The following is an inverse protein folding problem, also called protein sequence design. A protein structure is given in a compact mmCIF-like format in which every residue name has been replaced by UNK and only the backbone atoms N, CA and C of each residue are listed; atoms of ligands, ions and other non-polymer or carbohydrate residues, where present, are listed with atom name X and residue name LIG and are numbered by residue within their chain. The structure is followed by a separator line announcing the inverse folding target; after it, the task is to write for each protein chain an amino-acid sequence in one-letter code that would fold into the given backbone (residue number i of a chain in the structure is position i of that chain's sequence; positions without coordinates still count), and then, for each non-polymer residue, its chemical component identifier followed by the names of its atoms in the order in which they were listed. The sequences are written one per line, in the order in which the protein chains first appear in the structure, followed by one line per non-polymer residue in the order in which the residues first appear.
data_IF_342368618885
#
_entry.id   IF_342368618885
#
_cell.length_a   1.000
_cell.length_b   1.000
_cell.length_c   1.000
_cell.angle_alpha   90.00
_cell.angle_beta   90.00
_cell.angle_gamma   90.00
#
_symmetry.space_group_name_H-M   'P 1'
#
loop_
_entity.id
_entity.type
_entity.pdbx_description
1 polymer ?
#
# COMPACT_ATOMS: atom_id res chain seq x y z
N UNK A 1 -30.17 33.32 9.85
CA UNK A 1 -30.88 31.88 9.81
C UNK A 1 -29.85 31.06 9.19
N UNK A 2 -29.81 30.02 9.86
CA UNK A 2 -28.40 29.01 10.14
C UNK A 2 -27.91 27.94 9.48
N UNK A 3 -27.00 27.33 9.41
CA UNK A 3 -26.99 26.12 8.72
C UNK A 3 -26.99 25.64 7.61
N UNK A 4 -26.46 25.38 6.59
CA UNK A 4 -26.10 24.76 5.66
C UNK A 4 -25.37 23.31 6.68
N UNK A 5 -26.40 22.39 6.68
CA UNK A 5 -25.91 21.21 7.21
C UNK A 5 -25.08 20.34 6.82
N UNK A 6 -23.95 20.37 7.41
CA UNK A 6 -22.28 19.40 6.97
C UNK A 6 -22.78 18.23 6.78
N UNK A 7 -23.83 17.74 6.77
CA UNK A 7 -24.22 15.96 6.63
C UNK A 7 -24.93 15.99 5.55
N UNK A 8 -24.16 14.78 4.54
CA UNK A 8 -25.19 14.43 3.67
C UNK A 8 -26.66 14.05 4.45
N UNK A 9 -27.42 14.35 3.16
CA UNK A 9 -29.07 13.48 3.64
C UNK A 9 -29.41 11.86 3.85
N UNK A 10 -30.19 12.26 4.32
CA UNK A 10 -30.40 10.91 5.09
C UNK A 10 -30.50 9.79 4.19
N UNK A 11 -30.50 9.49 2.90
CA UNK A 11 -30.27 8.56 1.75
C UNK A 11 -29.01 8.25 1.56
N UNK A 12 -28.06 9.16 1.47
CA UNK A 12 -26.59 8.74 1.47
C UNK A 12 -26.08 8.93 3.06
N UNK A 13 -26.45 8.23 3.90
CA UNK A 13 -25.91 8.04 5.40
C UNK A 13 -26.39 6.77 5.01
N UNK A 14 -27.77 6.44 5.21
CA UNK A 14 -28.31 4.96 4.84
C UNK A 14 -27.09 3.58 3.71
N UNK A 15 -27.09 4.73 2.43
CA UNK A 15 -26.00 3.73 1.62
C UNK A 15 -24.54 3.85 2.58
N UNK A 16 -24.39 4.88 3.19
CA UNK A 16 -22.74 4.71 3.75
C UNK A 16 -22.63 3.30 4.49
N UNK A 17 -23.64 3.05 5.58
CA UNK A 17 -24.11 2.17 6.52
C UNK A 17 -24.34 0.97 5.96
N UNK A 18 -25.10 0.92 4.94
CA UNK A 18 -25.19 -0.85 4.52
C UNK A 18 -24.28 -0.88 3.66
N UNK A 19 -23.56 -0.13 3.39
CA UNK A 19 -22.08 -0.36 2.74
C UNK A 19 -20.75 -1.53 3.69
N UNK A 20 -21.11 -0.64 4.98
CA UNK A 20 -20.28 -1.13 6.07
C UNK A 20 -20.65 -2.16 6.86
N UNK A 21 -21.62 -2.29 7.33
CA UNK A 21 -22.72 -3.31 7.32
C UNK A 21 -22.73 -4.85 6.74
N UNK A 22 -22.48 -4.57 5.29
CA UNK A 22 -23.16 -5.54 4.73
C UNK A 22 -21.66 -6.38 4.67
N UNK A 23 -20.79 -6.12 4.75
CA UNK A 23 -19.82 -6.80 4.84
C UNK A 23 -19.18 -7.76 6.09
N UNK A 24 -19.96 -7.53 7.07
CA UNK A 24 -19.72 -8.54 7.62
C UNK A 24 -20.82 -9.85 7.53
N UNK A 25 -21.60 -9.70 7.62
CA UNK A 25 -22.67 -10.65 7.43
C UNK A 25 -22.96 -11.93 6.50
N UNK A 26 -21.86 -12.62 5.90
CA UNK A 26 -21.90 -13.63 4.88
C UNK A 26 -20.71 -14.65 5.61
N UNK A 27 -20.65 -14.87 6.84
CA UNK A 27 -20.83 -16.18 7.18
C UNK A 27 -21.60 -17.26 7.19
N UNK A 28 -21.86 -18.21 6.93
CA UNK A 28 -22.80 -19.42 6.47
C UNK A 28 -24.05 -18.65 6.01
N UNK A 29 -24.16 -19.67 4.49
CA UNK A 29 -24.89 -20.64 3.90
C UNK A 29 -24.77 -20.84 2.83
N UNK A 30 -24.06 -22.24 2.14
CA UNK A 30 -24.40 -22.83 1.36
C UNK A 30 -23.79 -22.45 -0.09
N UNK A 31 -22.49 -23.52 -0.43
CA UNK A 31 -22.01 -23.75 -1.87
C UNK A 31 -22.62 -23.72 -2.79
N UNK A 32 -23.65 -22.93 -3.12
CA UNK A 32 -24.87 -22.85 -4.30
C UNK A 32 -25.49 -22.24 -4.71
N UNK A 33 -24.91 -20.34 -4.79
CA UNK A 33 -25.44 -19.31 -4.89
C UNK A 33 -25.08 -17.90 -5.27
N UNK A 34 -23.46 -18.49 -5.34
CA UNK A 34 -22.73 -17.21 -5.11
C UNK A 34 -22.44 -16.02 -6.79
N UNK A 35 -23.13 -16.91 -7.63
CA UNK A 35 -23.05 -16.29 -8.88
C UNK A 35 -24.11 -15.17 -9.33
N UNK A 36 -25.16 -14.72 -8.72
CA UNK A 36 -26.44 -14.19 -9.16
C UNK A 36 -25.88 -12.87 -7.95
N UNK A 37 -26.05 -12.10 -6.88
CA UNK A 37 -25.66 -11.16 -6.59
C UNK A 37 -24.56 -10.11 -6.87
N UNK A 38 -23.51 -10.23 -7.68
CA UNK A 38 -22.92 -9.32 -7.93
C UNK A 38 -23.23 -8.13 -9.04
N UNK A 39 -24.22 -8.07 -9.56
CA UNK A 39 -24.80 -7.41 -10.40
C UNK A 39 -25.54 -6.31 -10.04
N UNK A 40 -25.77 -6.08 -8.83
CA UNK A 40 -26.62 -4.68 -8.36
C UNK A 40 -25.84 -3.90 -7.63
N UNK A 41 -24.42 -4.14 -6.74
CA UNK A 41 -23.70 -3.34 -5.65
C UNK A 41 -22.33 -3.06 -6.46
N UNK A 42 -22.16 -3.56 -7.87
CA UNK A 42 -21.17 -3.03 -7.97
C UNK A 42 -20.84 -1.25 -9.00
N UNK A 43 -20.13 -0.72 -7.91
CA UNK A 43 -19.59 0.54 -8.45
C UNK A 43 -19.27 0.59 -10.02
N UNK A 44 -19.54 1.09 -10.59
CA UNK A 44 -19.20 1.33 -11.89
C UNK A 44 -17.54 1.68 -11.77
N UNK A 45 -16.62 1.35 -12.70
CA UNK A 45 -15.54 1.77 -13.20
C UNK A 45 -14.70 0.35 -13.11
N UNK A 46 -13.32 0.12 -13.43
CA UNK A 46 -12.54 -0.76 -13.86
C UNK A 46 -11.52 -1.12 -12.64
N UNK A 47 -11.47 -2.61 -12.63
CA UNK A 47 -10.56 -3.35 -11.39
C UNK A 47 -10.77 -3.41 -10.31
N UNK A 48 -11.63 -3.55 -9.91
CA UNK A 48 -12.60 -3.28 -8.28
C UNK A 48 -12.62 -4.69 -7.94
N UNK A 49 -12.90 -5.36 -6.73
CA UNK A 49 -13.40 -6.27 -6.42
C UNK A 49 -12.84 -6.94 -5.09
N UNK A 50 -13.16 -8.04 -5.00
CA UNK A 50 -12.22 -9.21 -3.87
C UNK A 50 -11.16 -9.66 -4.10
N UNK A 51 -10.00 -8.47 -3.55
CA UNK A 51 -8.81 -8.57 -4.14
C UNK A 51 -7.82 -9.52 -2.83
N UNK A 52 -6.90 -10.44 -3.03
CA UNK A 52 -5.80 -10.78 -2.15
C UNK A 52 -4.83 -9.89 -2.43
N UNK A 53 -4.28 -9.67 -1.61
CA UNK A 53 -2.35 -8.79 -1.20
C UNK A 53 -1.80 -9.36 -0.15
N UNK A 54 -0.35 -9.50 -0.52
CA UNK A 54 0.79 -9.28 0.41
C UNK A 54 0.78 -7.90 1.10
N UNK A 55 1.10 -7.58 2.93
CA UNK A 55 0.65 -6.86 2.96
C UNK A 55 1.79 -6.93 4.07
N UNK A 56 2.07 -5.46 4.74
CA UNK A 56 2.89 -5.31 6.36
C UNK A 56 1.79 -6.02 7.01
N UNK A 57 2.14 -6.70 8.15
CA UNK A 57 1.11 -7.15 8.93
C UNK A 57 0.68 -6.04 9.84
N UNK A 58 -1.02 -6.03 10.30
CA UNK A 58 -1.54 -4.71 11.36
C UNK A 58 -1.49 -5.72 12.58
N UNK A 59 -0.76 -5.09 13.45
CA UNK A 59 -0.87 -5.95 14.82
C UNK A 59 -1.24 -5.19 15.92
N UNK A 60 -1.76 -4.08 15.54
CA UNK A 60 -2.36 -3.49 16.79
C UNK A 60 -3.10 -2.26 16.40
N UNK A 61 -4.46 -1.76 16.95
CA UNK A 61 -5.22 -0.75 16.85
C UNK A 61 -6.36 -1.20 15.69
N UNK A 62 -7.28 0.20 15.41
CA UNK A 62 -8.76 -0.30 14.56
C UNK A 62 -8.52 -0.60 13.34
N UNK A 63 -7.21 -0.64 12.28
CA UNK A 63 -7.05 -1.03 10.96
C UNK A 63 -7.31 -2.00 10.49
N UNK A 64 -8.33 -2.48 9.38
CA UNK A 64 -9.14 -3.52 8.92
C UNK A 64 -7.66 -5.01 8.89
N UNK A 65 -6.89 -4.41 8.40
CA UNK A 65 -5.68 -5.68 7.48
C UNK A 65 -4.27 -4.28 7.62
N UNK A 66 -3.46 -5.17 7.18
CA UNK A 66 -1.98 -4.77 6.55
C UNK A 66 -2.09 -3.67 5.59
N UNK A 67 -0.64 -3.03 5.41
CA UNK A 67 -0.91 -2.07 4.05
C UNK A 67 -0.04 -2.84 2.89
N UNK A 68 -0.72 -3.25 1.18
CA UNK A 68 -0.01 -3.54 0.74
C UNK A 68 1.24 -3.67 0.21
N UNK A 69 2.38 -4.27 -0.10
CA UNK A 69 3.63 -4.57 -0.45
C UNK A 69 3.56 -3.79 -1.53
N UNK A 70 4.69 -3.40 -2.29
CA UNK A 70 5.00 -3.00 -3.75
C UNK A 70 6.27 -3.73 -3.60
N UNK A 71 6.45 -4.75 -4.79
CA UNK A 71 7.51 -5.34 -5.15
C UNK A 71 8.32 -4.11 -6.06
N UNK A 72 9.61 -4.55 -5.61
CA UNK A 72 10.78 -3.55 -5.83
C UNK A 72 12.01 -4.19 -7.00
N UNK A 73 12.87 -3.46 -7.44
CA UNK A 73 14.27 -4.09 -7.97
C UNK A 73 14.79 -2.95 -8.14
N UNK A 74 15.83 -3.02 -7.96
CA UNK A 74 17.08 -2.26 -7.66
C UNK A 74 17.92 -2.26 -9.48
N UNK A 75 18.31 -1.37 -9.66
CA UNK A 75 18.97 -0.99 -11.04
C UNK A 75 20.45 -1.01 -11.10
N UNK A 76 21.06 -0.62 -12.05
CA UNK A 76 22.62 -1.17 -12.07
C UNK A 76 23.42 0.38 -11.32
N UNK A 77 22.72 0.91 -11.53
CA UNK A 77 23.28 2.59 -11.11
C UNK A 77 22.60 2.74 -9.70
N UNK A 78 22.16 1.85 -8.65
CA UNK A 78 21.49 1.23 -7.67
C UNK A 78 19.95 2.51 -7.54
N UNK A 79 19.13 2.75 -8.22
CA UNK A 79 18.40 3.28 -7.96
C UNK A 79 16.88 2.49 -7.83
N UNK A 80 16.24 2.77 -6.61
CA UNK A 80 15.02 1.73 -6.33
C UNK A 80 13.56 2.18 -7.51
N UNK A 81 13.11 1.13 -8.09
CA UNK A 81 11.90 0.74 -8.69
C UNK A 81 11.13 0.46 -7.91
N UNK A 82 9.65 0.48 -8.23
CA UNK A 82 8.33 -0.05 -7.58
C UNK A 82 8.29 -0.72 -9.07
N UNK A 83 7.52 -2.21 -9.35
CA UNK A 83 7.07 -3.29 -10.35
C UNK A 83 5.86 -2.61 -10.24
N UNK A 84 5.42 -2.12 -12.03
CA UNK A 84 3.97 -1.85 -11.96
C UNK A 84 4.16 -3.35 -12.87
N UNK A 85 2.28 -4.26 -12.20
CA UNK A 85 2.14 -5.16 -13.45
C UNK A 85 1.96 -5.17 -14.67
N UNK A 86 2.03 -6.52 -15.21
CA UNK A 86 1.64 -6.03 -17.08
C UNK A 86 0.44 -5.94 -17.16
N UNK A 87 0.41 -4.61 -17.98
CA UNK A 87 -1.20 -3.99 -18.86
C UNK A 87 -2.05 -5.06 -19.25
N UNK A 88 -2.96 -5.17 -19.31
CA UNK A 88 -3.84 -6.38 -19.97
C UNK A 88 -5.10 -5.76 -20.06
N UNK A 89 -5.95 -6.00 -21.68
CA UNK A 89 -6.89 -5.77 -21.93
C UNK A 89 -8.01 -6.64 -21.70
N UNK A 90 -8.87 -6.68 -20.81
CA UNK A 90 -10.23 -7.68 -20.68
C UNK A 90 -11.34 -7.29 -20.62
N UNK A 91 -12.24 -8.27 -21.43
CA UNK A 91 -13.48 -8.23 -21.47
C UNK A 91 -14.21 -8.15 -20.08
N UNK A 92 -14.84 -7.04 -19.55
CA UNK A 92 -15.91 -7.70 -18.20
C UNK A 92 -17.16 -6.72 -18.56
N UNK A 93 -18.42 -7.47 -18.04
CA UNK A 93 -19.56 -7.12 -18.47
C UNK A 93 -20.16 -6.38 -19.99
N UNK A 94 -18.65 -6.91 -20.94
CA UNK A 94 -19.43 -6.71 -22.30
C UNK A 94 -18.69 -5.47 -22.42
N UNK A 95 -17.64 -4.67 -21.72
CA UNK A 95 -16.83 -3.26 -21.94
C UNK A 95 -15.39 -3.95 -21.82
N UNK A 96 -14.44 -3.63 -22.87
CA UNK A 96 -13.35 -3.98 -22.93
C UNK A 96 -12.72 -2.83 -21.70
N UNK A 97 -12.00 -3.03 -20.75
CA UNK A 97 -11.22 -2.29 -19.89
C UNK A 97 -9.30 -2.96 -19.78
N UNK A 98 -8.92 -1.67 -19.29
CA UNK A 98 -7.67 -2.01 -18.90
C UNK A 98 -7.27 -2.19 -17.55
N UNK A 99 -6.56 -3.50 -17.33
CA UNK A 99 -6.35 -3.87 -15.78
C UNK A 99 -4.79 -4.12 -15.92
N UNK A 100 -4.26 -4.03 -14.68
CA UNK A 100 -2.55 -4.21 -14.41
C UNK A 100 -2.80 -5.63 -14.01
N UNK A 101 -2.37 -6.66 -14.38
CA UNK A 101 -1.61 -8.12 -13.49
C UNK A 101 -0.94 -8.73 -13.94
N UNK A 102 -0.04 -8.84 -13.39
CA UNK A 102 0.84 -10.26 -13.28
C UNK A 102 0.51 -11.62 -12.81
N UNK A 103 0.34 -12.59 -13.78
CA UNK A 103 0.21 -13.77 -12.96
C UNK A 103 1.47 -14.58 -12.82
N UNK A 104 1.29 -14.96 -11.33
CA UNK A 104 2.63 -15.99 -10.67
C UNK A 104 3.82 -15.11 -10.47
N UNK A 105 4.03 -14.12 -10.47
CA UNK A 105 5.08 -13.07 -10.10
C UNK A 105 6.65 -13.81 -9.95
N UNK A 106 6.92 -13.71 -10.86
CA UNK A 106 8.58 -13.98 -10.74
C UNK A 106 8.56 -15.51 -10.28
N UNK A 107 7.44 -16.73 -10.01
CA UNK A 107 7.66 -17.64 -9.96
C UNK A 107 7.33 -17.84 -8.60
N UNK A 108 6.27 -16.91 -8.04
CA UNK A 108 6.41 -17.01 -6.45
C UNK A 108 4.73 -17.38 -5.94
N UNK A 109 3.91 -18.30 -7.11
CA UNK A 109 2.58 -18.37 -7.13
C UNK A 109 1.51 -17.15 -6.77
N UNK A 110 2.12 -15.82 -6.71
CA UNK A 110 1.17 -15.05 -6.53
C UNK A 110 0.89 -13.81 -7.65
N UNK A 111 -0.50 -13.69 -8.03
CA UNK A 111 -0.78 -12.45 -8.84
C UNK A 111 -0.69 -11.14 -8.29
N UNK A 112 0.04 -10.73 -8.94
CA UNK A 112 0.04 -9.10 -8.56
C UNK A 112 -0.61 -8.11 -9.84
N UNK A 113 -1.09 -7.62 -8.59
CA UNK A 113 -2.50 -7.04 -9.65
C UNK A 113 -2.13 -5.47 -9.05
N UNK A 114 -2.46 -4.32 -10.03
CA UNK A 114 -2.67 -2.31 -9.45
C UNK A 114 -3.76 -2.31 -8.27
N UNK A 115 -4.98 -3.84 -8.64
CA UNK A 115 -5.65 -3.28 -7.57
C UNK A 115 -5.12 -3.95 -5.86
N UNK A 116 -4.50 -4.18 -5.90
CA UNK A 116 -3.71 -4.03 -4.29
C UNK A 116 -3.76 -3.29 -4.01
N UNK A 117 -3.70 -1.11 -4.75
CA UNK A 117 -3.70 -0.40 -4.23
C UNK A 117 -4.93 0.62 -4.22
N UNK A 118 -6.03 0.09 -4.89
CA UNK A 118 -7.25 0.66 -5.08
C UNK A 118 -8.25 0.81 -3.60
N UNK A 119 -7.71 1.60 -2.96
CA UNK A 119 -8.32 1.86 -1.51
C UNK A 119 -7.93 3.94 -1.37
N UNK A 120 -8.84 3.90 0.11
CA UNK A 120 -8.55 5.11 0.48
C UNK A 120 -8.23 6.38 -0.61
N UNK A 121 -8.69 6.42 -1.78
CA UNK A 121 -8.89 7.25 -2.55
C UNK A 121 -7.89 7.14 -3.97
N UNK A 122 -7.12 6.24 -3.33
CA UNK A 122 -5.93 5.66 -4.96
C UNK A 122 -6.20 5.10 -5.69
N UNK A 123 -7.46 4.77 -5.88
CA UNK A 123 -8.10 4.25 -6.98
C UNK A 123 -8.46 5.54 -8.26
N UNK A 124 -8.37 6.51 -7.60
CA UNK A 124 -8.58 8.26 -8.81
C UNK A 124 -7.51 8.51 -8.73
N UNK A 125 -6.40 8.19 -8.27
CA UNK A 125 -4.84 8.82 -8.60
C UNK A 125 -4.15 8.36 -9.96
N UNK A 126 -3.95 9.45 -11.10
CA UNK A 126 -3.78 9.55 -12.31
C UNK A 126 -2.12 7.97 -12.37
N UNK A 127 -1.50 8.36 -11.18
CA UNK A 127 -0.55 6.75 -10.98
C UNK A 127 -0.82 5.88 -10.94
N UNK A 128 -2.21 5.61 -10.72
CA UNK A 128 -2.77 3.90 -10.71
C UNK A 128 -3.33 3.69 -12.00
N UNK A 129 -3.45 4.36 -12.83
CA UNK A 129 -4.16 3.80 -14.04
C UNK A 129 -3.41 3.43 -14.70
N UNK A 130 -3.97 2.01 -15.35
CA UNK A 130 -2.71 0.93 -16.03
C UNK A 130 -1.69 1.63 -17.14
N UNK A 131 -2.72 2.33 -17.70
CA UNK A 131 -1.67 3.15 -18.90
C UNK A 131 -0.97 4.48 -18.65
N UNK A 132 -1.26 4.73 -17.11
CA UNK A 132 0.03 6.01 -16.63
C UNK A 132 1.19 5.73 -17.17
N UNK A 133 2.22 6.25 -17.92
CA UNK A 133 3.24 6.22 -18.68
C UNK A 133 4.35 6.62 -17.44
N UNK A 134 4.96 6.08 -16.82
CA UNK A 134 6.40 6.73 -15.67
C UNK A 134 7.34 5.81 -15.86
N UNK A 135 8.07 6.31 -15.53
CA UNK A 135 9.51 4.88 -15.37
C UNK A 135 9.75 4.42 -13.92
N UNK A 136 8.58 4.82 -13.25
CA UNK A 136 8.32 3.48 -12.00
C UNK A 136 9.41 3.75 -10.65
N UNK A 137 10.37 4.75 -10.41
CA UNK A 137 11.20 5.10 -9.77
C UNK A 137 10.78 5.81 -8.69
N UNK A 138 11.00 5.30 -7.31
CA UNK A 138 10.58 5.70 -6.25
C UNK A 138 11.30 7.33 -5.80
N UNK A 139 11.12 8.30 -5.62
CA UNK A 139 11.23 9.38 -5.52
C UNK A 139 10.83 10.09 -4.33
N UNK A 140 12.14 10.47 -3.82
CA UNK A 140 12.22 11.96 -2.35
C UNK A 140 10.81 12.56 -2.57
N UNK A 141 10.02 12.03 -1.45
CA UNK A 141 9.09 13.48 -1.22
C UNK A 141 10.00 14.44 -0.37
N UNK A 142 8.55 15.42 0.76
CA UNK A 142 9.88 16.33 1.64
C UNK A 142 10.49 15.90 2.78
N UNK A 143 10.78 14.83 2.57
CA UNK A 143 11.65 13.23 3.69
C UNK A 143 10.60 13.25 4.76
N UNK A 144 10.28 12.28 5.86
CA UNK A 144 10.03 11.73 7.15
C UNK A 144 11.18 11.93 8.10
N UNK A 145 12.18 12.04 7.25
CA UNK A 145 13.75 11.21 8.75
C UNK A 145 14.55 12.97 7.76
N UNK A 146 15.81 13.16 9.04
CA UNK A 146 16.35 13.89 9.10
C UNK A 146 17.61 13.81 7.56
N UNK A 147 18.18 12.71 7.81
CA UNK A 147 19.19 12.04 7.36
C UNK A 147 18.59 12.00 5.31
N UNK A 148 17.46 11.88 5.59
CA UNK A 148 17.06 12.23 4.22
C UNK A 148 16.55 13.74 3.72
N UNK A 149 16.04 14.10 4.00
CA UNK A 149 16.51 15.78 3.61
C UNK A 149 18.03 16.06 3.57
N UNK A 150 18.61 15.67 4.14
CA UNK A 150 19.97 16.63 3.96
C UNK A 150 20.93 15.64 2.71
N UNK A 151 20.32 14.56 2.39
CA UNK A 151 20.38 13.86 1.03
C UNK A 151 20.00 13.97 0.08
N UNK A 152 18.34 14.36 -0.19
CA UNK A 152 17.44 14.56 -1.13
C UNK A 152 16.48 16.13 -1.14
N UNK A 153 16.14 16.37 -2.57
CA UNK A 153 15.55 17.38 -2.95
C UNK A 153 14.39 16.42 -3.05
N UNK A 154 12.89 17.23 -2.44
CA UNK A 154 11.89 16.16 -3.27
C UNK A 154 12.03 16.60 -5.19
N UNK A 155 11.60 14.84 -4.88
CA UNK A 155 11.65 14.64 -6.70
C UNK A 155 12.59 13.55 -6.76
N UNK A 156 13.81 13.89 -6.59
CA UNK A 156 14.99 12.86 -6.11
C UNK A 156 15.18 11.65 -6.50
N UNK A 157 15.24 10.61 -7.19
CA UNK A 157 15.35 8.90 -6.73
C UNK A 157 16.12 8.46 -6.06
N UNK A 158 15.49 7.75 -5.50
CA UNK A 158 16.23 6.96 -4.13
C UNK A 158 16.56 5.67 -4.60
N UNK A 159 18.24 6.10 -4.06
CA UNK A 159 19.12 5.07 -3.99
C UNK A 159 19.59 4.61 -3.01
N UNK A 160 19.93 2.94 -3.53
CA UNK A 160 20.44 2.27 -2.24
C UNK A 160 21.53 2.40 -1.60
N UNK A 161 22.76 3.45 -2.42
CA UNK A 161 23.53 3.61 -1.24
C UNK A 161 23.52 4.48 -0.27
N UNK A 162 22.26 5.09 -0.56
CA UNK A 162 22.41 6.19 0.82
C UNK A 162 21.75 5.29 2.11
N UNK A 163 21.25 3.59 2.16
CA UNK A 163 20.91 3.39 2.59
C UNK A 163 21.93 1.92 3.32
N UNK A 164 23.76 2.30 3.16
CA UNK A 164 24.40 1.50 3.64
C UNK A 164 24.46 1.42 4.76
N UNK A 165 24.46 2.06 6.01
CA UNK A 165 23.95 2.11 7.52
C UNK A 165 23.34 1.44 7.79
N UNK A 166 22.37 0.52 7.31
CA UNK A 166 21.29 0.33 8.22
C UNK A 166 21.17 -0.57 9.28
N UNK A 167 21.98 -1.67 9.14
CA UNK A 167 22.44 -2.03 10.61
C UNK A 167 22.92 -1.10 11.68
N UNK A 168 23.25 0.20 11.88
CA UNK A 168 23.66 0.95 12.28
C UNK A 168 22.47 2.32 13.08
N UNK A 169 22.15 2.41 11.64
CA UNK A 169 21.23 3.55 11.33
C UNK A 169 19.87 3.36 12.94
N UNK A 170 20.40 4.90 13.68
CA UNK A 170 18.89 5.24 14.46
C UNK A 170 18.91 6.51 14.96
N UNK A 171 17.56 6.77 15.02
CA UNK A 171 16.78 8.16 15.38
C UNK A 171 16.56 8.48 16.56
N UNK A 172 17.11 7.64 17.47
CA UNK A 172 16.14 7.94 18.89
C UNK A 172 14.91 6.88 19.26
N UNK A 173 14.52 6.73 18.42
CA UNK A 173 12.89 5.80 18.42
C UNK A 173 13.06 4.77 17.78
N UNK A 174 12.69 3.33 19.51
CA UNK A 174 12.43 2.02 19.19
C UNK A 174 14.50 1.60 18.80
N UNK A 175 14.54 0.56 18.75
CA UNK A 175 16.11 -0.20 18.73
C UNK A 175 16.67 0.30 17.08
N UNK A 176 17.88 0.96 17.61
CA UNK A 176 19.02 0.93 16.95
C UNK A 176 19.38 -0.25 15.73
N UNK A 177 19.49 0.10 14.26
CA UNK A 177 20.33 -1.26 14.04
C UNK A 177 18.79 -1.97 13.66
N UNK A 178 17.95 -1.49 13.34
CA UNK A 178 16.69 -2.50 12.82
C UNK A 178 16.27 -2.58 11.59
N UNK A 179 17.20 -1.23 10.53
CA UNK A 179 16.75 -0.87 9.64
C UNK A 179 16.35 1.00 9.26
N UNK A 180 16.96 1.04 8.39
CA UNK A 180 17.22 2.06 7.64
C UNK A 180 16.01 2.81 6.46
N UNK A 181 15.25 3.63 7.00
CA UNK A 181 13.90 3.83 6.35
C UNK A 181 13.72 5.02 5.66
N UNK A 182 12.85 5.21 4.60
CA UNK A 182 12.93 6.51 3.52
C UNK A 182 11.38 6.64 2.98
N UNK A 183 10.62 8.12 3.40
CA UNK A 183 9.41 8.41 2.70
C UNK A 183 9.45 8.49 1.16
N UNK A 184 8.55 8.47 0.26
CA UNK A 184 8.82 9.09 -1.01
C UNK A 184 7.67 8.92 -1.59
N UNK A 185 7.47 8.92 -3.44
CA UNK A 185 5.95 8.74 -3.81
C UNK A 185 6.27 8.36 -5.11
N UNK A 186 5.17 7.41 -5.71
CA UNK A 186 5.56 5.98 -6.72
C UNK A 186 4.64 7.12 -7.77
N UNK A 187 5.13 6.92 -9.36
CA UNK A 187 3.97 7.02 -10.41
C UNK A 187 3.60 8.26 -9.93
N UNK A 188 4.18 9.85 -9.79
CA UNK A 188 3.54 10.62 -9.42
C UNK A 188 4.36 11.53 -10.19
N UNK A 189 5.14 11.57 -10.98
CA UNK A 189 5.84 12.89 -11.62
C UNK A 189 4.93 14.11 -12.87
N UNK A 190 3.88 13.27 -12.89
CA UNK A 190 3.14 14.42 -13.70
C UNK A 190 1.47 14.13 -13.02
N UNK A 191 1.28 13.39 -12.03
CA UNK A 191 -0.25 13.57 -11.77
C UNK A 191 -0.20 14.13 -10.67
N UNK A 192 -1.66 14.92 -10.50
CA UNK A 192 -1.87 16.01 -9.48
C UNK A 192 -2.32 15.02 -8.01
N UNK A 193 -2.34 13.85 -7.66
CA UNK A 193 -2.39 13.07 -6.49
C UNK A 193 -1.17 12.44 -6.76
N UNK A 194 -0.18 12.08 -5.03
CA UNK A 194 0.58 11.37 -5.37
C UNK A 194 0.48 10.12 -4.87
N UNK A 195 1.03 9.02 -4.91
CA UNK A 195 1.29 7.42 -4.19
C UNK A 195 1.79 7.98 -3.47
N UNK A 196 1.92 7.93 -1.98
CA UNK A 196 2.94 7.74 -1.00
C UNK A 196 3.47 6.46 -0.36
N UNK A 197 4.35 6.40 -0.76
CA UNK A 197 5.15 5.20 -0.08
C UNK A 197 6.49 5.14 1.05
N UNK A 198 6.24 4.10 1.45
CA UNK A 198 7.77 3.76 2.41
C UNK A 198 8.35 2.84 2.41
N UNK A 199 9.57 3.15 2.38
CA UNK A 199 10.81 2.05 1.98
C UNK A 199 11.54 1.69 3.21
N UNK A 200 12.42 0.14 3.23
CA UNK A 200 12.99 0.33 4.88
C UNK A 200 13.86 -0.70 4.20
N UNK A 201 15.12 -0.63 4.65
CA UNK A 201 16.46 -1.62 4.27
C UNK A 201 16.54 -2.41 5.43
N UNK A 202 16.25 -3.40 5.59
CA UNK A 202 16.98 -4.12 7.09
C UNK A 202 17.56 -6.10 6.88
N UNK A 203 18.48 -6.09 7.51
CA UNK A 203 18.89 -7.42 7.47
C UNK A 203 17.89 -8.71 7.73
N UNK A 204 16.46 -8.06 8.48
CA UNK A 204 15.40 -9.30 8.93
C UNK A 204 14.73 -9.46 7.41
N UNK A 205 14.49 -8.27 6.34
CA UNK A 205 13.85 -9.19 4.84
C UNK A 205 14.90 -9.99 4.54
N UNK A 206 16.40 -9.60 4.51
CA UNK A 206 17.29 -10.54 4.09
C UNK A 206 17.09 -12.14 4.76
N UNK A 207 16.97 -12.07 5.53
CA UNK A 207 16.43 -13.30 6.32
C UNK A 207 15.38 -13.93 6.14
N UNK A 208 14.34 -13.13 6.09
CA UNK A 208 12.70 -13.53 5.74
C UNK A 208 13.10 -13.74 4.33
N UNK A 209 13.45 -13.57 3.46
CA UNK A 209 13.40 -14.12 1.63
C UNK A 209 13.87 -14.69 1.86
N UNK A 210 14.91 -15.43 2.95
CA UNK A 210 15.51 -16.90 2.52
C UNK A 210 14.45 -17.81 2.47
N UNK A 211 13.04 -17.98 3.23
CA UNK A 211 12.02 -19.11 3.56
C UNK A 211 10.90 -18.54 3.23
N UNK A 212 10.84 -17.51 2.24
CA UNK A 212 9.39 -16.95 1.83
C UNK A 212 9.44 -16.89 0.01
N UNK A 213 9.03 -17.56 -0.73
CA UNK A 213 9.21 -17.44 -1.76
C UNK A 213 8.22 -15.92 -2.68
N UNK A 214 7.50 -15.13 -1.62
CA UNK A 214 6.95 -14.28 -2.42
C UNK A 214 7.82 -12.87 -1.87
N UNK A 215 8.80 -12.79 -0.67
CA UNK A 215 9.70 -11.96 -0.58
C UNK A 215 10.96 -11.94 -0.95
N UNK A 216 11.55 -12.79 -1.56
CA UNK A 216 12.44 -13.26 -2.41
C UNK A 216 11.89 -12.57 -3.94
N UNK A 217 10.88 -12.89 -4.06
CA UNK A 217 10.73 -12.52 -5.67
C UNK A 217 10.32 -11.10 -5.43
N UNK A 218 9.68 -10.61 -4.62
CA UNK A 218 9.17 -8.91 -4.43
C UNK A 218 10.15 -7.92 -3.20
N UNK A 219 11.62 -8.51 -3.19
CA UNK A 219 12.35 -7.70 -2.51
C UNK A 219 13.91 -7.84 -3.15
N UNK A 220 14.51 -7.03 -2.81
CA UNK A 220 15.83 -6.88 -3.37
C UNK A 220 17.24 -5.64 -2.37
N UNK A 221 18.44 -6.65 -2.10
CA UNK A 221 18.92 -6.64 -1.27
C UNK A 221 18.44 -5.66 -0.39
N UNK A 222 17.83 -6.85 0.71
CA UNK A 222 16.96 -6.29 1.66
C UNK A 222 16.11 -5.21 1.70
N UNK A 223 15.76 -4.59 0.77
CA UNK A 223 14.33 -3.96 0.58
C UNK A 223 12.90 -4.00 0.39
N UNK A 224 12.65 -3.86 1.50
CA UNK A 224 10.70 -4.09 1.15
C UNK A 224 10.02 -2.05 0.86
N UNK A 225 9.01 -2.34 0.71
CA UNK A 225 7.88 -0.78 -0.21
C UNK A 225 6.92 -1.52 0.41
N UNK A 226 6.07 -0.33 0.81
CA UNK A 226 4.63 -0.76 0.24
C UNK A 226 3.51 1.00 0.79
N UNK A 227 2.75 0.68 -0.19
CA UNK A 227 2.22 2.19 -0.17
C UNK A 227 1.78 2.91 1.21
N UNK A 228 2.01 3.89 1.79
CA UNK A 228 2.03 4.48 2.71
C UNK A 228 0.69 4.75 2.85
N UNK A 229 -0.48 3.97 2.94
CA UNK A 229 -1.96 4.83 3.25
C UNK A 229 -2.70 3.80 4.46
N UNK A 230 -2.42 4.05 5.70
CA UNK A 230 -3.50 2.98 6.84
C UNK A 230 -4.91 3.29 6.18
N UNK A 231 -5.22 1.65 6.58
CA UNK A 231 -6.04 1.07 6.07
C UNK A 231 -7.28 1.45 6.84
N UNK A 232 -7.37 2.02 8.10
CA UNK A 232 -8.29 2.54 8.56
C UNK A 232 -9.34 4.07 7.77
N UNK A 233 -8.59 5.16 8.07
CA UNK A 233 -9.23 6.27 7.48
C UNK A 233 -7.32 6.90 6.67
N UNK A 234 -6.77 6.23 6.11
CA UNK A 234 -6.48 6.82 4.96
C UNK A 234 -5.36 7.86 5.85
N UNK A 235 -4.24 8.04 6.86
CA UNK A 235 -3.44 9.05 7.04
C UNK A 235 -2.38 8.07 6.53
N UNK A 236 -1.07 8.70 6.72
CA UNK A 236 0.11 8.54 5.81
C UNK A 236 0.58 8.12 7.39
N UNK A 237 0.80 6.95 7.53
CA UNK A 237 1.67 6.74 9.24
C UNK A 237 3.29 6.72 8.81
N UNK A 238 3.87 6.49 9.55
CA UNK A 238 5.37 5.98 9.54
C UNK A 238 6.23 5.21 10.25
N UNK A 239 7.20 4.40 10.07
CA UNK A 239 8.64 3.72 10.72
C UNK A 239 9.20 4.31 11.60
N UNK A 240 9.30 4.09 12.58
CA UNK A 240 10.37 5.22 13.40
C UNK A 240 10.09 6.59 13.72
N UNK A 241 8.91 7.38 13.17
CA UNK A 241 9.07 8.32 12.68
C UNK A 241 7.85 9.66 14.23
N UNK A 242 7.36 8.89 15.10
CA UNK A 242 6.45 9.77 15.85
C UNK A 242 7.36 9.20 17.16
N UNK A 243 7.57 10.23 17.81
CA UNK A 243 8.39 9.96 19.28
C UNK A 243 7.38 9.88 20.26
N UNK A 244 6.22 9.49 20.38
CA UNK A 244 5.00 8.99 21.16
C UNK A 244 4.73 7.37 20.90
N UNK A 245 5.27 6.80 19.93
CA UNK A 245 4.88 5.82 19.38
C UNK A 245 5.25 4.82 20.31
N UNK A 246 6.03 4.62 21.53
CA UNK A 246 6.38 3.94 22.67
C UNK A 246 5.19 3.55 23.60
N UNK A 247 4.57 4.86 23.58
CA UNK A 247 3.27 4.90 24.41
C UNK A 247 2.57 3.56 23.80
N UNK A 248 2.52 2.84 22.85
CA UNK A 248 1.56 1.92 22.58
C UNK A 248 2.68 0.65 21.92
N UNK A 249 3.66 0.41 22.10
CA UNK A 249 4.53 -0.64 22.16
C UNK A 249 5.28 -0.92 19.95
N UNK A 250 5.20 0.57 20.07
CA UNK A 250 4.76 0.93 18.11
C UNK A 250 6.08 1.48 17.67
N UNK A 251 7.38 1.44 18.65
CA UNK A 251 8.34 2.33 18.70
C UNK A 251 9.25 1.60 17.64
N UNK A 252 9.10 0.18 17.08
CA UNK A 252 9.85 -0.28 15.87
C UNK A 252 9.13 -0.58 14.95
N UNK A 253 7.72 0.05 14.94
CA UNK A 253 6.75 -1.04 13.89
C UNK A 253 6.15 0.85 13.38
N UNK A 254 5.31 0.44 11.97
CA UNK A 254 4.74 1.90 11.46
C UNK A 254 3.62 2.29 12.44
N UNK A 255 3.47 3.44 12.70
CA UNK A 255 3.03 3.42 13.95
C UNK A 255 1.97 5.12 12.88
N UNK A 256 0.75 4.73 13.38
CA UNK A 256 -0.29 5.40 12.58
C UNK A 256 -0.77 6.12 13.79
N UNK A 257 -0.71 8.12 14.00
CA UNK A 257 -1.06 8.68 15.14
C UNK A 257 -2.60 8.59 15.35
N UNK A 258 -3.04 8.71 13.90
CA UNK A 258 -4.32 9.39 13.83
C UNK A 258 -5.72 8.55 15.01
N UNK A 259 -5.23 6.96 14.73
CA UNK A 259 -5.99 6.00 15.64
C UNK A 259 -5.55 4.85 16.11
N UNK A 260 -3.73 5.41 16.04
CA UNK A 260 -3.12 4.60 16.93
C UNK A 260 -2.66 3.09 16.21
N UNK A 261 -3.40 2.76 14.66
CA UNK A 261 -2.79 1.31 14.37
C UNK A 261 -1.33 1.21 14.42
N UNK A 262 -0.64 0.27 14.19
CA UNK A 262 0.75 -0.40 14.30
C UNK A 262 0.84 -1.35 13.48
N UNK A 263 1.72 -1.63 12.76
CA UNK A 263 2.02 -2.54 11.43
C UNK A 263 3.36 -2.80 12.18
N UNK A 264 3.29 -4.15 11.38
CA UNK A 264 5.07 -4.93 11.61
C UNK A 264 5.45 -4.91 9.98
N UNK A 265 6.55 -4.28 9.44
CA UNK A 265 7.06 -3.79 8.75
C UNK A 265 8.55 -5.43 8.31
N UNK A 266 8.38 -6.30 9.37
CA UNK A 266 8.88 -7.64 9.36
C UNK A 266 8.18 -8.11 8.93
N UNK A 267 6.68 -8.78 9.36
CA UNK A 267 6.09 -9.69 9.25
C UNK A 267 5.13 -9.71 8.35
N UNK A 268 4.72 -10.22 7.04
CA UNK A 268 4.22 -9.77 5.34
C UNK A 268 2.95 -11.42 5.26
N UNK A 269 2.18 -10.74 5.08
CA UNK A 269 0.80 -11.68 5.40
C UNK A 269 -0.17 -11.46 4.21
N UNK A 270 -0.94 -12.25 4.02
CA UNK A 270 -1.88 -12.73 2.80
C UNK A 270 -3.22 -11.64 3.48
N UNK A 271 -3.25 -10.86 2.93
CA UNK A 271 -5.06 -9.86 3.04
C UNK A 271 -5.81 -9.64 1.78
N UNK A 272 -7.18 -9.95 2.45
CA UNK A 272 -8.35 -10.17 1.21
C UNK A 272 -8.90 -8.92 1.86
N UNK A 273 -9.19 -7.95 0.50
CA UNK A 273 -9.85 -6.83 0.61
C UNK A 273 -10.88 -6.44 -0.50
N UNK A 274 -11.93 -5.78 -0.82
CA UNK A 274 -12.99 -5.34 -1.66
C UNK A 274 -11.88 -4.12 -2.28
N UNK A 275 -11.38 -4.36 -2.92
CA UNK A 275 -10.30 -3.25 -4.05
C UNK A 275 -11.39 -2.55 -4.48
N UNK A 276 -11.57 -0.95 -4.80
CA UNK A 276 -12.34 0.39 -5.07
C UNK A 276 -12.14 0.37 -6.23
N UNK A 277 -13.60 0.17 -7.47
CA UNK A 277 -13.08 -0.29 -9.09
C UNK A 277 -12.31 1.81 -9.33
N UNK A 278 -12.00 1.44 -10.16
CA UNK A 278 -11.32 2.88 -10.64
C UNK A 278 -12.49 3.96 -11.01
N UNK A 279 -12.66 5.02 -11.38
CA UNK A 279 -13.58 5.98 -11.86
C UNK A 279 -13.09 6.19 -13.49
N UNK A 280 -14.47 6.28 -13.90
CA UNK A 280 -14.27 6.31 -15.41
C UNK A 280 -13.72 8.03 -15.84
#
# INVERSE_FOLDING_TARGET
MSDSDKYPDDSGRRRFVKGVVGGAALAGVGTTGAAAINSATTSPGAGGGPTQAYAIENTAGPAPRGMPQIPIEIDSDGFIKGVWPEVKTVTQNGIDIKIAETDDYKGSGVTYSSAWFQYCGVQSYGGLAPDYESDNYFRADSGGYDWQKDAYSAGDKLNIEDFGDYKEWGNGIGRDGLGKPATGTWRSQDAEDTMPIQILRSERIEEAAQDNDWLAASTDQGVIAWLNKCTHFCCVPGYKQASDAAKFNAEDGVYCQCHQSVYDPFSIVQTLFTALPRPD
#
